data_IF_911770642692
#
_entry.id   IF_911770642692
#
_cell.length_a   1.000
_cell.length_b   1.000
_cell.length_c   1.000
_cell.angle_alpha   90.00
_cell.angle_beta   90.00
_cell.angle_gamma   90.00
#
_symmetry.space_group_name_H-M   'P 1'
#
loop_
_entity.id
_entity.type
_entity.pdbx_description
1 polymer ?
#
# COMPACT_ATOMS: atom_id res chain seq x y z
N UNK A 1 17.66 -18.70 -2.67
CA UNK A 1 16.38 -18.47 -2.11
C UNK A 1 16.61 -18.79 -0.40
N UNK A 2 16.47 -17.42 0.22
CA UNK A 2 16.64 -17.19 1.89
C UNK A 2 15.81 -16.67 2.64
N UNK A 3 15.54 -16.76 3.78
CA UNK A 3 14.81 -16.70 5.08
C UNK A 3 15.25 -16.37 5.86
N UNK A 4 15.30 -15.17 6.79
CA UNK A 4 16.13 -15.02 8.12
C UNK A 4 15.38 -14.67 9.22
N UNK A 5 15.03 -14.58 10.36
CA UNK A 5 14.01 -14.64 10.91
C UNK A 5 15.28 -13.54 11.76
N UNK A 6 14.38 -12.32 11.71
CA UNK A 6 14.93 -10.81 12.62
C UNK A 6 14.61 -10.48 14.25
N UNK A 7 12.88 -10.93 14.24
CA UNK A 7 12.47 -11.08 15.67
C UNK A 7 11.25 -9.69 15.48
N UNK A 8 10.93 -9.38 17.00
CA UNK A 8 10.18 -8.52 17.19
C UNK A 8 10.85 -6.98 17.14
N UNK A 9 10.49 -5.97 16.23
CA UNK A 9 10.68 -4.69 15.72
C UNK A 9 9.43 -3.85 15.72
N UNK A 10 9.54 -2.79 15.35
CA UNK A 10 9.14 -1.49 15.17
C UNK A 10 7.55 -2.11 14.66
N UNK A 11 7.12 -1.26 14.55
CA UNK A 11 5.55 -1.40 13.78
C UNK A 11 6.01 -0.79 11.62
N UNK A 12 4.94 -1.02 10.50
CA UNK A 12 5.43 -0.90 9.63
C UNK A 12 5.81 0.28 8.81
N UNK A 13 4.54 1.30 10.15
CA UNK A 13 4.86 2.94 10.13
C UNK A 13 6.68 3.45 10.76
N UNK A 14 6.64 2.58 11.62
CA UNK A 14 8.39 3.24 11.66
C UNK A 14 9.32 2.51 11.54
N UNK A 15 9.33 1.20 10.64
CA UNK A 15 10.02 0.78 10.02
C UNK A 15 9.80 1.40 8.68
N UNK A 16 9.30 1.74 7.91
CA UNK A 16 9.18 2.96 6.74
C UNK A 16 9.73 4.14 6.81
N UNK A 17 9.51 4.75 7.93
CA UNK A 17 9.96 5.85 8.48
C UNK A 17 11.86 5.41 7.85
N UNK A 18 11.86 4.95 9.27
CA UNK A 18 13.70 4.69 8.90
C UNK A 18 14.14 3.79 7.47
N UNK A 19 13.50 3.64 7.13
CA UNK A 19 13.86 3.04 4.91
C UNK A 19 14.01 3.84 4.61
N UNK A 20 13.11 4.87 5.14
CA UNK A 20 12.64 6.70 3.89
C UNK A 20 14.42 7.16 4.26
N UNK A 21 14.12 7.35 6.14
CA UNK A 21 15.77 8.32 6.09
C UNK A 21 16.66 7.43 5.46
N UNK A 22 16.89 6.27 5.76
CA UNK A 22 18.04 5.50 5.21
C UNK A 22 18.47 5.96 3.67
N UNK A 23 17.29 5.59 2.44
CA UNK A 23 17.43 5.66 1.17
C UNK A 23 17.30 7.07 0.96
N UNK A 24 16.67 8.01 1.55
CA UNK A 24 17.02 9.74 1.37
C UNK A 24 18.61 9.99 1.73
N UNK A 25 19.49 9.30 2.98
CA UNK A 25 20.80 9.50 3.53
C UNK A 25 21.78 8.66 2.35
N UNK A 26 21.41 7.71 1.62
CA UNK A 26 22.07 6.82 0.67
C UNK A 26 22.14 7.21 -0.65
N UNK A 27 21.22 8.08 -0.79
CA UNK A 27 20.60 8.20 -2.39
C UNK A 27 20.38 6.84 -2.95
N UNK A 28 19.70 6.15 -2.50
CA UNK A 28 18.90 5.17 -3.20
C UNK A 28 17.46 5.54 -3.20
N UNK A 29 16.46 4.84 -4.01
CA UNK A 29 15.26 4.72 -4.32
C UNK A 29 14.64 4.26 -3.27
N UNK A 30 13.68 5.16 -2.54
CA UNK A 30 12.38 4.91 -1.49
C UNK A 30 12.36 3.71 -1.30
N UNK A 31 11.58 3.03 -0.46
CA UNK A 31 10.83 1.98 0.03
C UNK A 31 9.27 1.57 -0.51
N UNK A 32 9.04 0.60 -1.13
CA UNK A 32 7.98 0.35 -1.08
C UNK A 32 7.34 -0.38 -0.41
N UNK A 33 5.68 -0.36 0.00
CA UNK A 33 5.39 -1.26 0.79
C UNK A 33 3.64 -1.95 0.33
N UNK A 34 3.35 -3.09 0.80
CA UNK A 34 2.20 -3.32 0.63
C UNK A 34 1.95 -3.85 2.54
N UNK A 35 1.05 -2.92 3.45
CA UNK A 35 0.61 -2.99 4.82
C UNK A 35 -0.58 -3.58 5.08
N UNK A 36 -0.84 -4.08 5.81
CA UNK A 36 -2.39 -5.02 6.23
C UNK A 36 -2.26 -6.54 5.66
N UNK A 37 -3.87 -7.01 5.04
CA UNK A 37 -3.28 -8.45 4.88
C UNK A 37 -3.10 -8.75 3.47
N UNK A 38 -1.91 -8.96 3.34
CA UNK A 38 -0.89 -9.60 2.39
C UNK A 38 -0.23 -10.52 2.41
N UNK A 39 -0.89 -11.49 1.48
CA UNK A 39 0.04 -12.73 1.44
C UNK A 39 0.28 -13.47 3.02
N UNK A 40 -0.80 -13.20 4.11
CA UNK A 40 -0.95 -14.56 4.87
C UNK A 40 0.11 -13.29 5.93
N UNK A 41 0.49 -11.75 5.86
CA UNK A 41 1.43 -11.63 6.23
C UNK A 41 0.65 -10.31 6.71
N UNK A 42 1.14 -9.48 7.94
CA UNK A 42 0.83 -8.24 8.81
C UNK A 42 1.41 -6.91 7.56
N UNK A 43 2.48 -6.87 6.70
CA UNK A 43 3.10 -6.21 5.82
C UNK A 43 4.68 -7.07 5.19
N UNK A 44 4.60 -6.54 3.86
CA UNK A 44 5.54 -6.77 2.97
C UNK A 44 6.12 -5.39 2.64
N UNK A 45 7.42 -5.27 2.55
CA UNK A 45 7.98 -4.17 2.74
C UNK A 45 9.16 -4.28 1.71
N UNK A 46 9.79 -3.66 0.17
CA UNK A 46 10.61 -3.50 -0.55
C UNK A 46 11.16 -2.33 0.05
N UNK A 47 13.08 -2.62 0.93
CA UNK A 47 13.72 -1.88 1.15
C UNK A 47 13.93 -0.93 0.11
N UNK A 48 13.62 -0.98 -0.73
CA UNK A 48 14.24 0.23 -1.72
C UNK A 48 13.29 -0.19 -3.00
N UNK A 49 12.76 0.19 -3.72
CA UNK A 49 12.32 -0.03 -5.39
C UNK A 49 12.58 1.04 -6.31
N UNK A 50 13.39 0.91 -7.37
CA UNK A 50 13.34 1.83 -7.82
C UNK A 50 11.78 1.06 -9.19
N UNK A 51 10.90 2.50 -8.59
CA UNK A 51 9.87 2.59 -9.42
C UNK A 51 9.71 3.19 -11.13
N UNK A 52 9.39 2.52 -11.69
CA UNK A 52 9.19 3.21 -13.37
C UNK A 52 8.23 3.32 -14.21
N UNK A 53 7.43 3.45 -15.21
CA UNK A 53 6.68 3.77 -15.72
C UNK A 53 6.37 2.10 -16.45
N UNK A 54 5.46 1.74 -16.70
CA UNK A 54 5.38 0.34 -17.51
C UNK A 54 4.38 0.96 -18.79
N UNK A 55 5.22 0.62 -20.02
CA UNK A 55 3.84 0.81 -21.32
C UNK A 55 3.15 -0.11 -21.33
N UNK A 56 1.68 0.28 -21.71
CA UNK A 56 0.28 -0.32 -22.16
C UNK A 56 0.27 -1.49 -22.44
N UNK A 57 1.28 -1.92 -23.43
CA UNK A 57 1.94 -3.08 -24.04
C UNK A 57 1.85 -4.14 -22.90
N UNK A 58 2.75 -3.34 -21.75
CA UNK A 58 3.62 -4.37 -21.11
C UNK A 58 2.80 -4.81 -19.30
N UNK A 59 1.78 -3.79 -19.30
CA UNK A 59 0.80 -3.66 -17.95
C UNK A 59 0.74 -4.85 -17.55
N UNK A 60 0.21 -5.54 -18.28
CA UNK A 60 -0.63 -6.81 -17.70
C UNK A 60 0.22 -8.22 -17.87
N UNK A 61 1.42 -8.13 -18.57
CA UNK A 61 2.70 -8.90 -18.34
C UNK A 61 3.85 -8.62 -17.37
N UNK A 62 3.67 -7.57 -17.00
CA UNK A 62 4.67 -7.19 -15.97
C UNK A 62 4.67 -8.02 -14.86
N UNK A 63 3.62 -8.63 -14.35
CA UNK A 63 3.13 -9.32 -13.11
C UNK A 63 3.52 -10.59 -13.18
N UNK A 64 3.64 -11.08 -14.89
CA UNK A 64 3.50 -12.49 -14.99
C UNK A 64 5.38 -13.15 -15.04
N UNK A 65 6.10 -12.35 -14.38
CA UNK A 65 7.50 -12.62 -13.90
C UNK A 65 7.20 -13.72 -12.90
N UNK A 66 7.72 -15.10 -13.28
CA UNK A 66 7.27 -16.25 -12.59
C UNK A 66 8.57 -16.25 -11.29
N UNK A 67 8.13 -15.72 -10.30
CA UNK A 67 8.91 -16.51 -8.81
C UNK A 67 8.72 -17.90 -8.99
N UNK A 68 9.63 -18.49 -8.83
CA UNK A 68 9.03 -20.15 -8.69
C UNK A 68 10.03 -20.08 -6.88
N UNK A 69 8.94 -19.54 -5.94
CA UNK A 69 9.31 -19.30 -4.63
C UNK A 69 8.62 -20.80 -4.33
N UNK A 70 9.44 -21.98 -3.68
CA UNK A 70 8.58 -22.96 -2.95
C UNK A 70 8.60 -22.74 -1.44
N UNK A 71 7.30 -22.73 -0.77
CA UNK A 71 7.14 -22.94 0.63
C UNK A 71 6.33 -21.21 0.88
N UNK A 72 6.83 -20.72 2.25
CA UNK A 72 6.01 -19.81 3.12
C UNK A 72 6.28 -18.37 2.50
N UNK A 73 7.96 -18.29 2.26
CA UNK A 73 8.76 -17.51 1.11
C UNK A 73 7.72 -16.35 0.09
N UNK A 74 7.75 -15.00 0.49
CA UNK A 74 7.23 -14.42 -0.33
C UNK A 74 8.87 -13.99 -1.48
N UNK A 75 9.91 -13.72 -0.34
CA UNK A 75 11.35 -13.56 -0.95
C UNK A 75 11.30 -12.47 -1.95
N UNK A 76 10.44 -11.52 -2.88
CA UNK A 76 10.63 -10.95 -4.03
C UNK A 76 9.42 -10.79 -4.72
N UNK A 77 9.42 -10.07 -5.76
CA UNK A 77 8.64 -9.68 -6.85
C UNK A 77 8.55 -8.34 -7.88
N UNK A 78 7.67 -8.25 -8.24
CA UNK A 78 7.45 -6.82 -9.07
C UNK A 78 6.53 -6.31 -7.90
N UNK A 79 6.61 -5.66 -7.38
CA UNK A 79 5.42 -4.44 -6.71
C UNK A 79 4.97 -3.16 -7.54
N UNK A 80 3.77 -3.06 -7.57
CA UNK A 80 3.22 -1.41 -8.65
C UNK A 80 2.30 -1.54 -8.51
N UNK A 81 1.28 -0.98 -9.67
CA UNK A 81 -0.27 0.11 -9.88
C UNK A 81 -0.49 -0.58 -11.34
N UNK A 82 -1.38 -0.72 -11.30
CA UNK A 82 -2.30 -0.51 -12.57
C UNK A 82 -3.40 0.41 -12.99
N UNK A 83 -3.85 1.30 -13.45
CA UNK A 83 -4.33 2.18 -13.09
C UNK A 83 -5.31 2.15 -14.00
N UNK A 84 -6.89 2.38 -13.80
CA UNK A 84 -8.22 2.32 -14.69
C UNK A 84 -7.80 2.91 -16.07
N UNK A 85 -7.98 2.59 -17.73
CA UNK A 85 -7.88 3.69 -18.26
C UNK A 85 -8.77 4.53 -18.46
N UNK A 86 -8.34 5.83 -18.17
CA UNK A 86 -9.23 7.05 -17.89
C UNK A 86 -9.36 7.55 -19.42
N UNK A 87 -10.71 7.00 -20.31
CA UNK A 87 -11.07 7.82 -21.55
C UNK A 87 -12.10 8.95 -21.76
N UNK A 88 -12.12 9.32 -20.05
CA UNK A 88 -13.11 10.39 -20.29
C UNK A 88 -13.11 11.61 -19.79
N UNK A 89 -11.60 11.77 -19.20
CA UNK A 89 -11.09 12.99 -18.66
C UNK A 89 -9.97 13.52 -20.04
N UNK A 90 -10.46 15.10 -20.31
CA UNK A 90 -9.75 15.52 -20.86
C UNK A 90 -8.36 16.25 -20.38
N UNK A 91 -7.79 15.67 -19.39
CA UNK A 91 -6.68 15.99 -18.59
C UNK A 91 -5.84 15.30 -18.38
N UNK A 92 -4.67 14.96 -19.10
CA UNK A 92 -3.70 14.19 -19.02
C UNK A 92 -3.58 13.44 -17.54
N UNK A 93 -3.53 12.83 -16.77
CA UNK A 93 -3.15 12.13 -15.14
C UNK A 93 -1.68 12.29 -15.49
N UNK A 94 -1.12 13.48 -14.27
CA UNK A 94 0.23 13.34 -13.61
C UNK A 94 1.12 12.08 -13.50
N UNK A 95 0.40 10.73 -13.00
CA UNK A 95 0.69 9.24 -13.00
C UNK A 95 0.53 8.77 -13.80
N UNK A 96 1.81 7.87 -14.43
CA UNK A 96 1.78 6.71 -15.29
C UNK A 96 0.45 5.93 -14.89
N UNK A 97 -0.14 5.63 -16.66
CA UNK A 97 -1.52 4.48 -16.52
C UNK A 97 -0.50 3.02 -15.59
N UNK A 98 0.28 2.73 -15.27
CA UNK A 98 1.35 1.49 -14.83
C UNK A 98 2.57 2.26 -14.61
N UNK A 99 2.99 1.61 -13.01
CA UNK A 99 4.43 1.93 -12.89
C UNK A 99 4.45 0.79 -11.77
N UNK A 100 6.21 0.37 -11.84
CA UNK A 100 6.14 -0.33 -10.76
C UNK A 100 7.92 -0.96 -10.89
N UNK A 101 8.50 -2.00 -9.89
CA UNK A 101 9.57 -2.37 -10.17
C UNK A 101 9.64 -3.44 -9.37
N UNK A 102 10.65 -4.25 -9.76
CA UNK A 102 11.20 -5.68 -9.15
C UNK A 102 12.07 -5.64 -8.05
N UNK A 103 11.92 -6.23 -7.23
CA UNK A 103 12.74 -6.34 -5.58
C UNK A 103 12.99 -7.62 -5.38
N UNK A 104 14.29 -8.54 -5.34
CA UNK A 104 14.94 -9.53 -4.81
C UNK A 104 14.33 -10.16 -3.31
N UNK A 105 14.16 -8.40 -2.43
CA UNK A 105 14.14 -8.53 -1.64
C UNK A 105 13.36 -7.98 -0.30
N UNK A 106 12.22 -8.66 0.45
CA UNK A 106 11.91 -8.36 0.84
C UNK A 106 11.62 -8.10 2.80
N UNK A 107 11.22 -7.15 3.47
CA UNK A 107 10.55 -7.46 4.84
C UNK A 107 9.38 -8.00 5.04
N UNK A 108 9.72 -9.04 5.58
CA UNK A 108 8.09 -9.43 5.81
C UNK A 108 7.63 -9.65 7.37
N UNK A 109 6.55 -8.60 7.61
CA UNK A 109 6.15 -8.66 8.95
C UNK A 109 4.91 -9.80 9.38
N UNK A 110 5.06 -10.79 9.64
CA UNK A 110 4.35 -12.04 10.05
C UNK A 110 3.09 -11.81 10.92
N UNK A 111 1.70 -12.57 11.21
CA UNK A 111 0.97 -11.98 11.92
C UNK A 111 0.94 -11.99 13.70
N UNK A 112 2.32 -12.93 13.65
CA UNK A 112 2.77 -13.09 15.24
C UNK A 112 3.63 -11.91 15.79
N UNK A 113 3.66 -10.79 14.85
CA UNK A 113 4.18 -9.60 14.89
C UNK A 113 6.17 -9.97 15.25
N UNK A 114 6.91 -10.44 14.04
CA UNK A 114 7.84 -10.91 14.30
C UNK A 114 8.18 -10.68 12.87
N UNK A 115 9.21 -9.63 12.01
CA UNK A 115 10.48 -9.39 11.48
C UNK A 115 10.82 -10.83 10.64
N UNK A 116 10.76 -10.59 9.45
CA UNK A 116 11.95 -11.80 8.30
C UNK A 116 12.43 -10.86 7.45
N UNK A 117 13.91 -11.10 7.27
CA UNK A 117 14.19 -11.15 5.71
C UNK A 117 13.75 -11.74 5.41
N UNK A 118 13.74 -11.73 3.84
CA UNK A 118 13.50 -12.77 2.92
C UNK A 118 13.94 -12.50 1.85
N UNK A 119 14.93 -13.25 0.73
CA UNK A 119 15.73 -12.68 -0.36
C UNK A 119 15.17 -13.99 -1.50
N UNK A 120 15.34 -13.64 -2.87
CA UNK A 120 15.27 -14.30 -3.92
C UNK A 120 16.68 -14.82 -3.85
N UNK A 121 17.55 -14.03 -3.09
CA UNK A 121 19.01 -14.24 -3.77
C UNK A 121 19.61 -15.84 -2.39
N UNK A 122 20.99 -15.58 -2.01
CA UNK A 122 21.39 -16.37 -0.76
C UNK A 122 22.10 -15.17 0.25
N UNK A 123 22.00 -14.22 0.00
CA UNK A 123 22.38 -13.11 0.51
C UNK A 123 21.48 -13.61 2.48
N UNK A 124 22.59 -12.85 3.44
CA UNK A 124 22.18 -12.02 4.77
C UNK A 124 21.66 -10.98 4.84
N UNK A 125 20.78 -10.79 5.64
CA UNK A 125 20.41 -9.62 6.07
C UNK A 125 21.09 -8.40 6.53
N UNK A 126 21.18 -7.17 5.66
CA UNK A 126 22.68 -6.43 6.13
C UNK A 126 22.00 -5.72 7.35
N UNK A 127 23.28 -5.50 7.98
CA UNK A 127 22.82 -4.79 9.47
C UNK A 127 22.20 -4.02 9.46
N UNK A 128 22.68 -2.69 8.61
CA UNK A 128 21.46 -1.65 8.64
C UNK A 128 20.29 -1.71 8.53
N UNK A 129 19.81 -3.09 7.41
CA UNK A 129 18.70 -3.19 7.43
C UNK A 129 18.17 -4.02 8.85
N UNK A 130 18.69 -5.02 9.00
CA UNK A 130 18.05 -5.19 10.70
C UNK A 130 18.15 -4.30 11.76
N UNK A 131 18.57 -3.47 11.61
CA UNK A 131 18.74 -2.10 12.78
C UNK A 131 17.63 -1.47 12.19
N UNK A 132 16.90 -1.00 11.32
CA UNK A 132 16.34 -0.69 10.97
C UNK A 132 14.96 -1.01 11.37
N UNK A 133 14.70 -2.26 11.40
CA UNK A 133 13.39 -3.11 11.32
C UNK A 133 13.68 -3.06 13.22
N UNK A 134 14.44 -3.34 13.65
CA UNK A 134 14.31 -4.05 15.49
C UNK A 134 14.68 -2.05 15.92
N UNK A 135 15.19 -1.42 15.82
CA UNK A 135 15.17 -0.25 16.45
C UNK A 135 14.97 1.12 15.32
N UNK A 136 14.40 1.28 15.13
CA UNK A 136 13.55 1.96 13.76
C UNK A 136 14.12 3.42 14.70
N UNK A 137 14.19 3.63 15.89
CA UNK A 137 13.83 5.27 16.95
C UNK A 137 15.21 5.47 16.79
N UNK A 138 16.70 4.60 16.20
CA UNK A 138 17.83 4.93 16.66
C UNK A 138 17.91 5.43 15.35
N UNK A 139 17.17 4.96 14.29
CA UNK A 139 17.51 5.43 12.67
C UNK A 139 17.17 6.92 12.40
N UNK A 140 16.29 7.24 12.75
CA UNK A 140 15.41 8.71 12.59
C UNK A 140 15.96 9.41 13.54
N UNK A 141 16.59 10.58 13.17
CA UNK A 141 17.61 11.70 13.75
C UNK A 141 16.51 12.26 14.58
N UNK A 142 16.30 12.59 15.80
CA UNK A 142 15.77 13.23 16.26
C UNK A 142 15.50 14.91 16.96
N UNK A 143 16.80 15.33 15.94
CA UNK A 143 17.17 16.58 15.97
C UNK A 143 16.51 17.53 15.07
N UNK A 144 15.26 16.99 14.03
CA UNK A 144 14.73 17.75 13.05
C UNK A 144 13.66 18.25 13.96
N UNK A 145 13.40 19.73 13.45
CA UNK A 145 12.17 20.33 14.12
C UNK A 145 10.71 19.64 14.01
N UNK A 146 10.38 20.90 14.85
CA UNK A 146 8.74 20.00 15.05
C UNK A 146 7.58 20.48 13.76
N UNK A 147 7.94 20.90 13.04
CA UNK A 147 7.70 21.16 11.71
C UNK A 147 6.83 19.98 11.40
N UNK A 148 5.58 19.60 10.57
CA UNK A 148 4.91 18.91 10.20
C UNK A 148 5.43 18.32 8.85
N UNK A 149 5.43 16.84 9.29
CA UNK A 149 6.43 16.14 8.00
C UNK A 149 5.68 16.31 7.19
N UNK A 150 4.18 16.83 6.73
CA UNK A 150 3.61 17.25 5.55
C UNK A 150 2.51 17.92 6.18
N UNK A 151 1.58 18.80 4.83
CA UNK A 151 0.73 19.27 4.94
C UNK A 151 0.07 19.48 3.48
N UNK A 152 -1.30 19.35 3.92
CA UNK A 152 -2.19 19.60 2.30
C UNK A 152 -3.47 20.85 2.58
N UNK A 153 -3.03 22.06 1.46
CA UNK A 153 -3.99 22.26 1.52
C UNK A 153 -5.16 22.28 0.83
N UNK A 154 -6.42 21.77 1.40
CA UNK A 154 -7.52 21.19 0.45
C UNK A 154 -8.58 21.74 -0.46
N UNK A 155 -8.71 22.17 -1.50
CA UNK A 155 -9.61 22.14 -2.14
C UNK A 155 -10.98 21.09 -2.42
N UNK A 156 -11.76 21.74 -1.58
CA UNK A 156 -13.07 21.35 -1.64
C UNK A 156 -14.19 20.83 -2.67
N UNK A 157 -14.51 19.27 -3.04
CA UNK A 157 -15.25 18.85 -4.40
C UNK A 157 -16.70 19.78 -4.70
N UNK A 158 -17.31 19.49 -5.36
CA UNK A 158 -18.83 20.47 -5.21
C UNK A 158 -19.74 19.42 -5.21
N UNK A 159 -20.16 19.80 -3.70
CA UNK A 159 -21.19 18.94 -3.44
C UNK A 159 -22.35 18.79 -4.22
N UNK A 160 -22.65 19.71 -5.10
CA UNK A 160 -23.92 19.81 -5.88
C UNK A 160 -24.29 18.95 -7.07
N UNK A 161 -22.77 19.02 -7.91
CA UNK A 161 -22.10 17.73 -8.49
C UNK A 161 -22.52 16.33 -8.38
N UNK A 162 -21.67 15.99 -7.10
CA UNK A 162 -21.69 14.95 -6.79
C UNK A 162 -23.37 14.52 -6.38
N UNK A 163 -24.08 15.44 -5.67
CA UNK A 163 -25.18 15.07 -5.15
C UNK A 163 -26.15 14.71 -6.64
N UNK A 164 -26.26 15.36 -7.92
CA UNK A 164 -26.57 15.41 -8.91
C UNK A 164 -25.86 13.74 -9.52
N UNK A 165 -24.62 13.32 -9.52
CA UNK A 165 -24.00 12.49 -9.43
C UNK A 165 -24.75 10.99 -8.99
N UNK A 166 -25.40 10.80 -7.74
CA UNK A 166 -25.83 9.84 -6.65
C UNK A 166 -27.51 9.86 -7.54
N UNK A 167 -28.25 11.03 -7.21
CA UNK A 167 -29.28 11.07 -8.30
C UNK A 167 -29.45 10.30 -9.89
N UNK A 168 -28.53 10.52 -10.65
CA UNK A 168 -28.26 9.79 -12.00
C UNK A 168 -28.34 8.09 -11.71
N UNK A 169 -27.69 8.11 -10.59
CA UNK A 169 -26.96 6.27 -10.66
C UNK A 169 -28.47 5.98 -9.73
N UNK A 170 -29.13 6.68 -8.94
CA UNK A 170 -30.07 6.18 -8.70
C UNK A 170 -31.43 5.94 -9.81
N UNK A 171 -31.38 6.68 -10.83
CA UNK A 171 -32.36 6.45 -11.80
C UNK A 171 -32.10 5.72 -12.73
N UNK A 172 -30.74 5.52 -13.07
CA UNK A 172 -29.94 4.37 -13.85
C UNK A 172 -30.38 2.87 -13.44
N UNK A 173 -30.39 2.85 -11.88
CA UNK A 173 -30.86 1.37 -11.55
C UNK A 173 -32.49 1.40 -11.29
N UNK A 174 -32.91 2.59 -11.00
CA UNK A 174 -34.43 2.40 -11.26
C UNK A 174 -34.74 2.10 -12.40
N UNK A 175 -34.25 2.52 -13.73
CA UNK A 175 -34.26 2.14 -14.93
C UNK A 175 -34.03 0.62 -15.44
N UNK A 176 -33.46 0.57 -14.59
CA UNK A 176 -32.74 -0.98 -14.55
C UNK A 176 -31.47 -1.73 -15.72
N UNK A 177 -30.51 -0.37 -15.49
CA UNK A 177 -29.18 -0.37 -16.36
C UNK A 177 -28.13 -0.68 -16.06
N UNK A 178 -28.18 -0.48 -14.72
CA UNK A 178 -27.21 -0.74 -14.17
C UNK A 178 -27.70 -1.36 -12.37
N UNK A 179 -26.96 -1.89 -12.02
CA UNK A 179 -27.43 -3.29 -10.71
C UNK A 179 -26.67 -2.41 -9.32
N UNK A 180 -25.42 -1.63 -9.65
CA UNK A 180 -25.41 -0.90 -8.62
C UNK A 180 -23.92 -0.20 -9.37
N UNK A 181 -23.26 1.01 -8.96
CA UNK A 181 -22.62 2.25 -9.02
C UNK A 181 -21.84 2.92 -7.85
N UNK A 182 -20.27 3.11 -8.42
CA UNK A 182 -20.08 3.29 -7.36
C UNK A 182 -19.77 4.98 -7.54
N UNK A 183 -20.35 6.11 -7.23
CA UNK A 183 -20.48 7.35 -7.43
C UNK A 183 -18.81 7.95 -6.17
N UNK A 184 -17.80 8.38 -7.25
CA UNK A 184 -16.60 8.96 -6.48
C UNK A 184 -16.71 10.07 -6.63
N UNK A 185 -15.77 10.85 -5.41
CA UNK A 185 -15.81 12.08 -5.37
C UNK A 185 -14.04 12.29 -5.34
N UNK A 186 -13.66 13.67 -5.66
CA UNK A 186 -12.23 13.75 -5.82
C UNK A 186 -11.93 15.01 -4.95
N UNK A 187 -11.01 15.07 -4.15
CA UNK A 187 -10.46 15.71 -3.20
C UNK A 187 -9.08 16.00 -3.82
N UNK A 188 -9.03 17.61 -4.09
CA UNK A 188 -7.50 18.07 -4.54
C UNK A 188 -7.11 18.90 -3.93
N UNK A 189 -5.62 19.18 -3.70
CA UNK A 189 -4.76 20.24 -2.83
C UNK A 189 -3.30 20.37 -3.23
N UNK A 190 -2.89 21.55 -2.29
CA UNK A 190 -1.66 22.01 -2.97
C UNK A 190 -0.69 20.86 -1.52
N UNK A 191 -0.31 19.86 -1.77
CA UNK A 191 0.89 19.13 -0.85
C UNK A 191 2.20 19.48 -0.92
N UNK A 192 2.31 19.43 0.75
CA UNK A 192 3.78 19.44 0.99
C UNK A 192 4.47 18.87 1.75
N UNK A 193 5.63 18.25 1.85
CA UNK A 193 6.37 17.37 2.94
C UNK A 193 6.62 16.01 2.16
N UNK A 194 6.47 15.04 3.40
CA UNK A 194 7.52 13.65 2.63
C UNK A 194 5.88 12.62 2.23
N UNK A 195 6.01 12.27 0.82
CA UNK A 195 4.30 11.75 0.85
C UNK A 195 4.54 10.09 1.74
N UNK A 196 5.78 9.52 2.04
CA UNK A 196 6.10 8.46 2.73
C UNK A 196 5.58 8.52 4.29
N UNK A 197 5.73 9.63 4.85
CA UNK A 197 5.27 10.29 6.43
C UNK A 197 3.93 10.55 6.31
N UNK A 198 3.17 10.92 5.20
CA UNK A 198 2.01 10.99 5.12
C UNK A 198 1.35 9.75 4.87
N UNK A 199 1.58 8.49 3.88
CA UNK A 199 1.22 7.38 4.19
C UNK A 199 1.17 6.27 5.49
N UNK A 200 2.57 6.82 6.45
CA UNK A 200 2.81 6.64 7.61
C UNK A 200 1.82 6.77 8.60
N UNK A 201 1.65 8.02 8.67
CA UNK A 201 0.21 8.71 9.51
C UNK A 201 -0.89 7.81 9.07
N UNK A 202 -1.06 7.85 7.91
CA UNK A 202 -2.61 7.19 7.28
C UNK A 202 -3.09 6.26 7.92
N UNK A 203 -1.84 5.10 7.74
CA UNK A 203 -2.08 3.55 8.28
C UNK A 203 -2.13 3.56 9.86
N UNK A 204 -1.42 4.58 10.50
CA UNK A 204 -1.39 4.11 11.49
C UNK A 204 -2.40 4.70 12.35
N UNK A 205 -3.56 5.64 11.90
CA UNK A 205 -4.70 6.39 12.12
C UNK A 205 -5.95 5.64 11.65
N UNK A 206 -5.86 5.05 10.56
CA UNK A 206 -6.93 4.05 9.99
C UNK A 206 -7.01 2.86 10.06
N UNK A 207 -6.21 1.86 10.08
CA UNK A 207 -5.62 0.74 10.38
C UNK A 207 -6.18 -0.28 8.97
N UNK A 208 -5.92 0.60 7.65
CA UNK A 208 -6.88 -0.23 7.06
C UNK A 208 -6.42 -1.69 6.36
N UNK A 209 -7.92 -2.43 6.65
CA UNK A 209 -6.97 -3.92 6.16
C UNK A 209 -6.06 -4.42 4.74
N UNK A 210 -5.84 -3.13 3.84
CA UNK A 210 -4.90 -3.45 2.93
C UNK A 210 -4.29 -1.80 2.65
N UNK A 211 -3.17 -1.90 2.43
CA UNK A 211 -2.43 -0.43 2.24
C UNK A 211 -1.47 -0.66 1.18
N UNK A 212 -1.07 0.16 0.23
CA UNK A 212 0.15 0.09 -0.51
C UNK A 212 0.47 1.44 -0.95
N UNK A 213 2.09 1.57 -0.73
CA UNK A 213 2.45 2.88 -0.91
C UNK A 213 3.49 2.57 -2.39
N UNK A 214 3.99 3.38 -3.25
CA UNK A 214 4.91 3.33 -4.14
C UNK A 214 5.70 4.76 -4.23
N UNK A 215 6.82 4.94 -4.75
CA UNK A 215 7.44 6.30 -4.93
C UNK A 215 8.12 6.14 -6.03
N UNK A 216 7.96 7.22 -7.54
CA UNK A 216 8.71 6.89 -8.65
C UNK A 216 9.05 8.63 -8.62
N UNK A 217 9.77 9.40 -9.64
CA UNK A 217 10.26 10.25 -10.15
C UNK A 217 8.65 11.08 -10.96
N UNK A 218 7.55 10.57 -10.79
CA UNK A 218 6.87 11.39 -11.22
C UNK A 218 5.58 11.31 -9.70
N UNK A 219 6.01 11.46 -8.56
CA UNK A 219 5.50 11.60 -7.83
C UNK A 219 4.73 9.94 -6.58
N UNK A 220 4.04 9.88 -6.09
CA UNK A 220 3.69 9.18 -4.85
C UNK A 220 2.36 8.36 -5.23
N UNK A 221 1.96 7.18 -5.15
CA UNK A 221 0.72 6.57 -4.63
C UNK A 221 0.93 5.86 -3.65
N UNK A 222 -0.47 6.59 -2.55
CA UNK A 222 -0.80 5.92 -1.47
C UNK A 222 -2.18 5.55 -0.90
N UNK A 223 -2.33 4.52 -1.48
CA UNK A 223 -3.46 3.52 -1.44
C UNK A 223 -3.98 2.73 0.29
N UNK A 224 -5.23 3.27 0.35
CA UNK A 224 -5.63 2.40 1.79
C UNK A 224 -6.64 2.07 1.36
N UNK A 225 -6.88 1.61 -0.08
CA UNK A 225 -8.09 0.31 -0.35
C UNK A 225 -8.29 -0.59 0.28
N UNK A 226 -9.45 -1.06 1.51
CA UNK A 226 -9.49 -2.62 1.87
C UNK A 226 -9.66 -3.56 1.16
N UNK A 227 -10.34 -3.41 -0.24
CA UNK A 227 -10.43 -4.09 -0.95
C UNK A 227 -9.50 -5.27 -1.88
N UNK A 228 -9.85 -6.43 -1.47
CA UNK A 228 -8.99 -7.37 -2.25
C UNK A 228 -10.09 -7.87 -3.93
N UNK A 229 -9.59 -7.18 -4.68
CA UNK A 229 -9.74 -7.42 -6.49
C UNK A 229 -9.46 -8.79 -6.91
N UNK A 230 -8.38 -9.14 -6.51
CA UNK A 230 -7.82 -10.67 -6.88
C UNK A 230 -6.52 -10.74 -5.92
N UNK A 231 -6.35 -12.39 -5.75
CA UNK A 231 -5.59 -12.97 -4.96
C UNK A 231 -5.72 -14.37 -6.05
N UNK A 232 -4.05 -14.77 -6.10
CA UNK A 232 -3.62 -16.41 -6.87
C UNK A 232 -2.56 -16.85 -6.06
N UNK A 233 -2.81 -17.80 -5.58
CA UNK A 233 -1.91 -18.99 -5.02
C UNK A 233 -1.55 -20.38 -5.38
N UNK A 234 -1.18 -20.10 -6.64
CA UNK A 234 -0.81 -21.51 -7.16
C UNK A 234 -2.28 -21.58 -8.54
N UNK A 235 -2.85 -22.76 -8.13
CA UNK A 235 -4.47 -22.30 -9.07
C UNK A 235 -5.70 -21.95 -8.26
N UNK A 236 -5.51 -21.30 -7.47
CA UNK A 236 -6.90 -20.53 -6.52
C UNK A 236 -6.47 -19.71 -6.77
N UNK A 237 -7.55 -18.70 -7.07
CA UNK A 237 -8.12 -17.35 -7.41
C UNK A 237 -9.00 -17.09 -6.38
N UNK A 238 -8.63 -16.31 -5.20
CA UNK A 238 -9.54 -15.58 -4.25
C UNK A 238 -10.16 -13.99 -5.00
N UNK A 239 -11.21 -13.86 -4.47
CA UNK A 239 -11.82 -12.10 -4.56
C UNK A 239 -12.58 -12.14 -3.56
N UNK A 240 -11.83 -10.92 -2.88
CA UNK A 240 -13.17 -10.18 -1.25
C UNK A 240 -13.99 -8.90 -1.73
N UNK A 241 -14.86 -9.01 -2.12
CA UNK A 241 -15.19 -7.19 -2.69
C UNK A 241 -16.17 -7.05 -1.29
N UNK A 242 -16.26 -6.06 -0.82
CA UNK A 242 -16.43 -5.31 0.27
C UNK A 242 -18.31 -4.92 0.24
N UNK A 243 -19.04 -6.41 0.75
CA UNK A 243 -20.24 -5.71 0.53
C UNK A 243 -20.67 -4.75 1.92
N UNK A 244 -20.24 -3.91 1.94
CA UNK A 244 -20.96 -2.78 2.81
C UNK A 244 -22.25 -2.56 3.23
N UNK A 245 -22.77 -2.57 4.21
CA UNK A 245 -23.62 -2.16 5.27
C UNK A 245 -23.46 -2.69 6.51
N UNK A 246 -22.65 -1.44 6.83
CA UNK A 246 -22.92 -1.09 8.01
C UNK A 246 -23.06 0.20 8.57
N UNK A 247 -24.39 0.71 9.24
CA UNK A 247 -24.33 2.41 9.92
C UNK A 247 -23.06 2.80 10.27
N UNK A 248 -22.14 3.15 9.96
CA UNK A 248 -21.12 4.44 10.17
C UNK A 248 -21.84 4.87 11.93
N UNK A 249 -21.94 4.56 13.33
CA UNK A 249 -22.02 4.83 14.36
C UNK A 249 -20.71 5.36 14.88
N UNK A 250 -20.82 7.11 14.71
CA UNK A 250 -19.49 7.71 14.97
C UNK A 250 -19.08 7.39 16.53
N UNK A 251 -18.01 6.64 16.50
CA UNK A 251 -16.99 6.77 17.05
C UNK A 251 -15.48 6.29 16.85
N UNK A 252 -14.61 7.11 17.13
CA UNK A 252 -13.14 6.68 16.53
C UNK A 252 -12.66 5.29 17.16
N UNK A 253 -12.97 4.50 16.58
CA UNK A 253 -12.39 3.25 17.34
C UNK A 253 -11.00 2.99 17.36
N UNK A 254 -10.46 3.74 18.00
CA UNK A 254 -8.46 3.32 18.26
C UNK A 254 -8.32 2.20 17.99
N UNK A 255 -7.28 1.67 17.21
CA UNK A 255 -6.93 0.29 16.79
C UNK A 255 -6.47 -1.16 18.23
N UNK A 256 -7.38 -1.43 18.22
CA UNK A 256 -6.89 -2.53 18.97
C UNK A 256 -6.51 -3.68 17.75
N UNK A 257 -5.83 -4.39 18.72
CA UNK A 257 -5.20 -5.51 17.66
C UNK A 257 -5.61 -6.46 17.97
N UNK A 258 -6.07 -7.24 16.71
CA UNK A 258 -6.99 -8.24 16.47
C UNK A 258 -6.46 -9.90 17.06
N UNK A 259 -6.64 -9.51 18.73
CA UNK A 259 -6.78 -10.81 19.42
C UNK A 259 -7.98 -11.86 19.25
N UNK A 260 -7.34 -12.53 17.86
CA UNK A 260 -8.59 -13.87 18.28
C UNK A 260 -10.03 -13.91 16.71
N UNK A 261 -9.66 -13.67 15.46
CA UNK A 261 -10.92 -14.13 14.58
C UNK A 261 -11.15 -15.73 14.81
N UNK A 262 -12.31 -16.16 15.74
CA UNK A 262 -12.50 -17.67 15.31
C UNK A 262 -13.52 -17.54 14.25
N UNK A 263 -12.76 -18.93 13.76
CA UNK A 263 -13.53 -19.97 12.93
C UNK A 263 -14.85 -20.04 12.57
N UNK A 264 -15.66 -19.80 11.87
CA UNK A 264 -16.80 -19.92 11.88
C UNK A 264 -17.12 -20.72 10.61
N UNK A 265 -16.94 -22.22 10.53
CA UNK A 265 -17.16 -23.34 9.49
C UNK A 265 -18.30 -23.34 9.45
N UNK A 266 -19.44 -23.26 7.98
CA UNK A 266 -20.20 -23.52 7.74
C UNK A 266 -20.12 -23.88 6.27
#
# INVERSE_FOLDING_TARGET
MRMERLGRGGTPAQVLGALGERARRLGIPPPAALTGAWFGSAAVVAPSLEVAPVSAAESFTCPDAQVRAGGPLIGGGWIGYLAYPDTTTSHPSALPAAAGGWSDTVLRLDPDGCWWYETLTDDTCPDALARAVLDPAVTVDNTASPEPRWDIDWSLPDRDAHRHGVEQCLDAIRAGEVYQACVCTRFTGDYTGSPLAFFSDAITRTCPDRAAYLEGPWGAVASLSPELFVSRHGHRLASSPIKAHSRWTGTPTICRHPSKMSQRTS
#
